data_IF_994919874433
#
_entry.id   IF_994919874433
#
_cell.length_a   1.000
_cell.length_b   1.000
_cell.length_c   1.000
_cell.angle_alpha   90.00
_cell.angle_beta   90.00
_cell.angle_gamma   90.00
#
_symmetry.space_group_name_H-M   'P 1'
#
loop_
_entity.id
_entity.type
_entity.pdbx_description
1 polymer ?
#
# COMPACT_ATOMS: atom_id res chain seq x y z
N UNK A 1 55.23 -16.74 -9.37
CA UNK A 1 55.18 -16.93 -7.94
C UNK A 1 54.42 -15.71 -7.61
N UNK A 2 52.88 -15.72 -8.11
CA UNK A 2 51.52 -14.82 -7.72
C UNK A 2 51.71 -14.26 -6.35
N UNK A 3 52.14 -12.87 -5.83
CA UNK A 3 51.78 -12.27 -4.84
C UNK A 3 50.25 -12.35 -4.53
N UNK A 4 49.84 -13.24 -2.93
CA UNK A 4 48.49 -12.95 -2.87
C UNK A 4 48.55 -11.88 -2.63
N UNK A 5 47.06 -10.70 -3.04
CA UNK A 5 46.73 -9.66 -3.10
C UNK A 5 46.21 -9.13 -1.69
N UNK A 6 46.74 -8.12 -1.14
CA UNK A 6 46.17 -7.17 -0.27
C UNK A 6 45.03 -7.52 0.72
N UNK A 7 43.94 -8.02 -0.40
CA UNK A 7 42.59 -7.93 0.37
C UNK A 7 42.22 -9.66 0.61
N UNK A 8 43.30 -10.29 0.32
CA UNK A 8 43.41 -12.04 0.62
C UNK A 8 43.75 -12.23 2.68
N UNK A 9 45.10 -11.23 2.17
CA UNK A 9 46.05 -11.24 3.64
C UNK A 9 45.27 -10.43 5.10
N UNK A 10 43.85 -9.70 4.77
CA UNK A 10 43.17 -8.73 5.37
C UNK A 10 41.78 -9.73 5.57
N UNK A 11 41.54 -10.98 5.09
CA UNK A 11 40.14 -11.68 5.93
C UNK A 11 40.35 -12.77 6.55
N UNK A 12 42.33 -12.70 6.83
CA UNK A 12 42.29 -13.77 8.09
C UNK A 12 42.90 -13.14 9.36
N UNK A 13 43.01 -11.60 9.11
CA UNK A 13 43.12 -10.71 10.30
C UNK A 13 42.23 -11.12 11.67
N UNK A 14 42.58 -11.75 12.76
CA UNK A 14 42.24 -11.48 14.40
C UNK A 14 41.34 -10.20 14.26
N UNK A 15 41.75 -8.98 13.53
CA UNK A 15 40.96 -7.74 13.22
C UNK A 15 39.48 -8.01 12.49
N UNK A 16 39.70 -8.68 11.58
CA UNK A 16 38.30 -8.79 10.57
C UNK A 16 37.57 -9.75 11.43
N UNK A 17 38.19 -10.93 12.04
CA UNK A 17 37.56 -11.62 12.56
C UNK A 17 36.15 -10.83 13.79
N UNK A 18 37.20 -9.92 14.82
CA UNK A 18 36.79 -9.25 15.72
C UNK A 18 35.25 -8.47 15.00
N UNK A 19 35.23 -7.83 14.00
CA UNK A 19 34.44 -6.90 13.30
C UNK A 19 33.75 -7.60 12.35
N UNK A 20 33.75 -8.57 12.33
CA UNK A 20 32.67 -9.19 11.70
C UNK A 20 31.93 -10.20 13.02
N UNK A 21 32.07 -10.89 14.20
CA UNK A 21 31.55 -10.75 15.53
C UNK A 21 31.29 -9.48 16.02
N UNK A 22 31.26 -8.10 15.92
CA UNK A 22 30.85 -7.47 16.50
C UNK A 22 29.70 -7.05 15.34
N UNK A 23 29.95 -7.13 13.73
CA UNK A 23 28.87 -6.62 13.05
C UNK A 23 27.45 -8.06 13.00
N UNK A 24 27.98 -9.79 13.22
CA UNK A 24 26.79 -10.26 13.88
C UNK A 24 26.14 -9.85 15.31
N UNK A 25 26.66 -9.45 16.12
CA UNK A 25 26.58 -8.89 17.55
C UNK A 25 25.62 -7.82 17.28
N UNK A 26 26.17 -6.69 16.68
CA UNK A 26 25.08 -5.29 16.03
C UNK A 26 23.74 -5.83 15.61
N UNK A 27 23.74 -6.69 14.23
CA UNK A 27 22.60 -7.60 13.53
C UNK A 27 21.37 -8.16 14.35
N UNK A 28 22.46 -9.24 15.25
CA UNK A 28 21.46 -9.59 16.36
C UNK A 28 21.04 -9.07 17.29
N UNK A 29 21.30 -7.96 17.80
CA UNK A 29 20.21 -7.13 18.60
C UNK A 29 19.11 -6.00 17.88
N UNK A 30 19.68 -5.50 16.43
CA UNK A 30 18.92 -4.88 16.03
C UNK A 30 17.62 -5.94 15.40
N UNK A 31 17.90 -7.11 15.49
CA UNK A 31 16.62 -8.28 14.95
C UNK A 31 15.75 -8.32 16.64
N UNK A 32 16.29 -8.14 17.39
CA UNK A 32 15.92 -8.46 18.58
C UNK A 32 14.82 -7.19 18.73
N UNK A 33 15.41 -6.07 18.60
CA UNK A 33 14.60 -4.86 18.76
C UNK A 33 13.66 -4.55 17.90
N UNK A 34 13.86 -5.01 16.73
CA UNK A 34 12.33 -5.13 15.72
C UNK A 34 11.31 -5.65 16.07
N UNK A 35 11.87 -7.03 16.48
CA UNK A 35 10.90 -8.37 16.98
C UNK A 35 10.08 -7.48 18.19
N UNK A 36 11.00 -6.86 19.12
CA UNK A 36 10.13 -6.41 20.65
C UNK A 36 9.08 -4.91 20.14
N UNK A 37 9.64 -4.24 19.08
CA UNK A 37 8.19 -2.96 18.59
C UNK A 37 7.31 -3.69 17.67
N UNK A 38 7.73 -4.92 16.99
CA UNK A 38 5.97 -5.89 16.22
C UNK A 38 5.14 -6.13 17.05
N UNK A 39 5.80 -7.12 18.60
CA UNK A 39 5.08 -7.50 19.11
C UNK A 39 4.50 -6.71 20.05
N UNK A 40 5.12 -5.23 20.67
CA UNK A 40 4.80 -4.24 21.01
C UNK A 40 3.52 -3.68 20.25
N UNK A 41 3.61 -3.36 18.78
CA UNK A 41 2.74 -3.05 18.46
C UNK A 41 0.92 -3.85 18.26
N UNK A 42 1.29 -5.05 18.52
CA UNK A 42 0.70 -6.60 18.32
C UNK A 42 -0.17 -6.25 19.27
N UNK A 43 0.38 -5.84 20.51
CA UNK A 43 -0.42 -5.62 22.03
C UNK A 43 -1.08 -4.51 22.15
N UNK A 44 -0.39 -3.28 21.56
CA UNK A 44 -1.21 -2.19 21.38
C UNK A 44 -2.49 -1.98 20.69
N UNK A 45 -2.47 -3.45 19.31
CA UNK A 45 -3.83 -3.52 18.70
C UNK A 45 -4.66 -4.51 19.50
N UNK A 46 -4.54 -4.77 20.44
CA UNK A 46 -5.41 -6.03 21.61
C UNK A 46 -5.61 -5.18 22.12
N UNK A 47 -4.96 -4.33 23.04
CA UNK A 47 -5.56 -3.23 24.07
C UNK A 47 -6.58 -2.65 23.24
N UNK A 48 -6.26 -1.56 21.63
CA UNK A 48 -7.34 -0.62 21.27
C UNK A 48 -8.77 -1.38 20.93
N UNK A 49 -8.64 -2.55 20.55
CA UNK A 49 -9.24 -3.63 19.90
C UNK A 49 -10.37 -3.76 20.96
N UNK A 50 -10.30 -4.41 22.43
CA UNK A 50 -10.66 -4.62 23.44
C UNK A 50 -11.61 -3.48 24.36
N UNK A 51 -10.76 -2.63 24.48
CA UNK A 51 -10.84 -1.08 25.27
C UNK A 51 -11.71 -0.41 24.28
N UNK A 52 -11.58 -0.32 23.07
CA UNK A 52 -12.03 0.93 22.12
C UNK A 52 -13.39 0.52 20.85
N UNK A 53 -12.19 -0.23 20.27
CA UNK A 53 -13.46 -0.44 18.99
C UNK A 53 -14.34 -1.65 19.23
N UNK A 54 -14.18 -2.55 19.92
CA UNK A 54 -15.22 -3.36 20.39
C UNK A 54 -16.68 -2.52 21.27
N UNK A 55 -16.11 -1.65 22.52
CA UNK A 55 -16.97 -1.30 23.11
C UNK A 55 -17.93 -0.32 22.37
N UNK A 56 -17.41 0.33 21.37
CA UNK A 56 -17.80 1.54 20.44
C UNK A 56 -18.67 1.00 19.25
N UNK A 57 -18.23 0.29 18.70
CA UNK A 57 -18.44 -0.81 17.44
C UNK A 57 -18.95 -1.78 17.16
N UNK A 58 -19.50 -2.44 18.52
CA UNK A 58 -20.48 -3.75 18.34
C UNK A 58 -21.08 -4.00 17.40
N UNK A 59 -22.25 -2.41 17.43
CA UNK A 59 -23.21 -2.42 16.17
C UNK A 59 -22.62 -2.71 15.53
N UNK A 60 -21.36 -2.48 14.81
CA UNK A 60 -20.83 -2.50 13.19
C UNK A 60 -20.44 -3.35 13.38
N UNK A 61 -20.14 -5.01 13.86
CA UNK A 61 -19.57 -6.45 13.74
C UNK A 61 -18.40 -6.44 14.37
N UNK A 62 -17.24 -5.52 14.78
CA UNK A 62 -16.60 -5.68 15.83
C UNK A 62 -16.75 -5.92 17.42
N UNK A 63 -17.39 -7.56 17.43
CA UNK A 63 -18.03 -7.77 18.72
C UNK A 63 -16.71 -8.68 19.73
N UNK A 64 -16.70 -9.31 21.20
CA UNK A 64 -15.47 -9.96 21.71
C UNK A 64 -15.96 -11.13 22.04
N UNK A 65 -15.57 -12.04 21.45
CA UNK A 65 -15.64 -13.44 21.59
C UNK A 65 -14.27 -13.97 22.28
N UNK A 66 -13.83 -13.93 23.19
CA UNK A 66 -12.48 -14.80 23.71
C UNK A 66 -12.34 -15.77 23.77
N UNK A 67 -11.83 -16.64 22.95
CA UNK A 67 -11.51 -17.94 22.73
C UNK A 67 -10.55 -18.17 23.54
N UNK A 68 -9.49 -18.62 24.74
CA UNK A 68 -8.28 -18.40 24.79
C UNK A 68 -7.19 -18.60 23.49
N UNK A 69 -7.96 -20.14 23.61
CA UNK A 69 -7.37 -21.14 22.34
C UNK A 69 -7.03 -20.13 21.05
N UNK A 70 -8.33 -20.10 20.22
CA UNK A 70 -7.85 -19.11 19.17
C UNK A 70 -6.97 -17.83 19.42
N UNK A 71 -7.17 -17.00 20.38
CA UNK A 71 -6.33 -15.94 20.93
C UNK A 71 -4.57 -16.12 20.81
N UNK A 72 -4.42 -17.46 21.69
CA UNK A 72 -2.74 -18.00 21.44
C UNK A 72 -2.69 -18.48 20.22
N UNK A 73 -3.31 -18.93 19.19
CA UNK A 73 -3.40 -19.42 18.02
C UNK A 73 -3.33 -17.96 17.14
N UNK A 74 -3.56 -16.88 17.44
CA UNK A 74 -3.26 -15.35 16.73
C UNK A 74 -2.04 -15.18 16.63
N UNK A 75 -1.49 -15.39 18.20
CA UNK A 75 0.03 -14.95 18.47
C UNK A 75 0.75 -16.11 18.04
N UNK A 76 0.79 -17.03 18.15
CA UNK A 76 1.16 -18.45 17.53
C UNK A 76 1.77 -17.67 16.16
N UNK A 77 0.62 -17.58 15.54
CA UNK A 77 1.12 -16.73 13.64
C UNK A 77 1.72 -15.69 13.73
N UNK A 78 1.51 -14.64 14.28
CA UNK A 78 2.77 -14.04 14.68
C UNK A 78 4.02 -14.11 15.00
N UNK A 79 4.25 -15.12 15.86
CA UNK A 79 5.46 -15.35 16.18
C UNK A 79 6.40 -16.35 15.03
N UNK A 80 5.52 -17.01 14.60
CA UNK A 80 6.09 -17.79 12.63
C UNK A 80 6.31 -16.59 11.88
N UNK A 81 5.46 -15.80 11.80
CA UNK A 81 5.49 -14.52 10.34
C UNK A 81 7.02 -13.88 11.05
N UNK A 82 7.02 -13.56 12.22
CA UNK A 82 7.94 -12.18 12.86
C UNK A 82 9.39 -12.23 12.38
N UNK A 83 9.88 -13.46 12.36
CA UNK A 83 11.30 -13.75 11.27
C UNK A 83 11.16 -13.20 9.99
N UNK A 84 10.10 -13.05 8.98
CA UNK A 84 9.77 -13.38 8.04
C UNK A 84 9.72 -11.93 7.42
N UNK A 85 8.90 -10.95 8.53
CA UNK A 85 8.97 -9.65 8.26
C UNK A 85 9.52 -9.08 8.43
N UNK A 86 10.48 -9.60 9.81
CA UNK A 86 12.19 -8.82 10.05
C UNK A 86 13.12 -8.67 9.07
N UNK A 87 13.05 -10.11 8.07
CA UNK A 87 13.59 -10.39 7.71
C UNK A 87 13.75 -9.57 5.88
N UNK A 88 11.67 -8.89 5.42
CA UNK A 88 11.42 -7.91 4.53
C UNK A 88 12.24 -6.82 5.23
N UNK A 89 11.82 -5.87 6.18
CA UNK A 89 12.79 -5.03 6.79
C UNK A 89 14.27 -4.89 6.23
N UNK A 90 15.18 -5.87 6.30
CA UNK A 90 16.43 -6.01 6.25
C UNK A 90 16.58 -5.66 4.68
N UNK A 91 15.38 -5.65 3.65
CA UNK A 91 15.26 -5.41 2.17
C UNK A 91 15.08 -3.98 2.32
N UNK A 92 15.37 -3.01 2.55
CA UNK A 92 14.67 -1.61 2.96
C UNK A 92 15.09 -0.87 1.49
N UNK A 93 15.90 -1.20 0.63
CA UNK A 93 16.47 -0.48 -0.70
C UNK A 93 15.33 -1.09 -1.68
N UNK A 94 14.38 -2.15 -1.16
CA UNK A 94 13.33 -2.85 -2.68
C UNK A 94 12.00 -2.54 -2.46
N UNK A 95 11.02 -1.72 -2.80
CA UNK A 95 10.01 -1.11 -2.81
C UNK A 95 9.13 -1.89 -2.58
N UNK A 96 9.15 -3.33 -3.25
CA UNK A 96 7.69 -4.02 -2.96
C UNK A 96 8.24 -4.67 -1.62
N UNK A 97 9.08 -4.65 -0.68
CA UNK A 97 9.50 -5.51 0.34
C UNK A 97 9.03 -4.33 1.46
N UNK A 98 9.18 -2.86 0.93
CA UNK A 98 8.01 -1.98 1.79
C UNK A 98 7.14 -1.91 1.67
N UNK A 99 6.36 -1.96 0.70
CA UNK A 99 5.07 -2.25 0.70
C UNK A 99 4.47 -3.26 1.12
N UNK A 100 5.14 -4.63 1.09
CA UNK A 100 4.86 -5.56 2.14
C UNK A 100 4.91 -5.76 3.64
N UNK A 101 5.70 -4.92 4.10
CA UNK A 101 6.09 -4.96 4.98
C UNK A 101 4.99 -4.02 5.89
N UNK A 102 4.22 -2.78 4.91
CA UNK A 102 3.65 -1.61 5.36
C UNK A 102 2.29 -2.71 5.21
N UNK A 103 1.99 -3.31 4.67
CA UNK A 103 1.07 -4.20 4.61
C UNK A 103 0.57 -5.28 5.88
N UNK A 104 1.61 -5.52 6.01
CA UNK A 104 2.04 -6.41 7.32
C UNK A 104 1.61 -5.17 8.47
N UNK A 105 1.68 -4.35 8.43
CA UNK A 105 1.27 -3.30 9.88
C UNK A 105 0.19 -3.00 9.69
N UNK A 106 -0.20 -2.95 8.44
CA UNK A 106 -2.00 -1.91 8.41
C UNK A 106 -3.28 -3.36 8.39
N UNK A 107 -2.93 -4.33 7.80
CA UNK A 107 -4.01 -5.08 7.75
C UNK A 107 -3.31 -6.38 8.59
N UNK A 108 -1.94 -7.24 8.15
CA UNK A 108 -2.40 -8.66 9.22
C UNK A 108 -2.26 -8.33 10.54
N UNK A 109 -1.34 -7.51 10.78
CA UNK A 109 -1.03 -7.56 12.56
C UNK A 109 -2.64 -7.24 12.83
N UNK A 110 -3.21 -5.81 12.48
CA UNK A 110 -4.92 -5.94 12.77
C UNK A 110 -5.55 -7.18 12.39
N UNK A 111 -5.60 -7.80 11.71
CA UNK A 111 -6.29 -9.03 11.42
C UNK A 111 -6.06 -10.08 12.52
N UNK A 112 -4.43 -10.05 12.93
CA UNK A 112 -4.13 -11.73 13.81
C UNK A 112 -5.05 -10.95 15.38
N UNK A 113 -5.02 -9.75 15.60
CA UNK A 113 -5.79 -9.26 16.77
C UNK A 113 -7.04 -9.42 16.50
N UNK A 114 -7.86 -8.97 15.42
CA UNK A 114 -9.40 -9.38 14.91
C UNK A 114 -9.40 -10.81 15.36
N UNK A 115 -8.79 -11.32 14.46
CA UNK A 115 -9.22 -12.98 14.73
C UNK A 115 -8.81 -13.45 16.07
N UNK A 116 -8.44 -13.17 17.06
CA UNK A 116 -8.00 -13.84 18.59
C UNK A 116 -8.90 -12.36 19.43
N UNK A 117 -9.20 -12.02 19.03
CA UNK A 117 -9.69 -11.06 20.13
C UNK A 117 -11.41 -11.39 19.88
N UNK A 118 -12.37 -11.33 18.63
CA UNK A 118 -13.35 -11.65 18.42
C UNK A 118 -13.76 -13.16 18.44
N UNK A 119 -12.91 -14.18 18.00
CA UNK A 119 -12.94 -15.60 18.05
C UNK A 119 -13.17 -15.94 16.68
N UNK A 120 -12.80 -15.69 15.75
CA UNK A 120 -13.69 -16.10 14.25
C UNK A 120 -13.24 -17.00 13.63
N UNK A 121 -14.10 -17.68 12.83
CA UNK A 121 -13.80 -19.11 12.31
C UNK A 121 -12.93 -19.68 12.15
N UNK A 122 -12.63 -20.77 12.65
CA UNK A 122 -10.59 -21.15 12.36
C UNK A 122 -10.39 -21.51 10.61
N UNK A 123 -11.81 -21.60 9.92
CA UNK A 123 -11.59 -22.02 8.76
C UNK A 123 -10.90 -20.86 8.12
N UNK A 124 -11.55 -19.62 8.45
CA UNK A 124 -11.42 -18.05 8.13
C UNK A 124 -9.40 -18.08 8.66
N UNK A 125 -9.44 -18.23 9.88
CA UNK A 125 -8.36 -18.02 9.96
C UNK A 125 -7.14 -19.01 9.75
N UNK A 126 -7.40 -20.32 9.39
CA UNK A 126 -6.15 -21.21 8.57
C UNK A 126 -6.22 -20.31 7.30
N UNK A 127 -6.86 -20.07 6.53
CA UNK A 127 -7.07 -19.91 5.00
C UNK A 127 -5.99 -18.18 4.80
N UNK A 128 -6.28 -17.47 6.08
CA UNK A 128 -5.63 -16.36 6.21
C UNK A 128 -4.08 -16.54 6.49
N UNK A 129 -3.43 -17.72 7.65
CA UNK A 129 -2.22 -17.99 8.03
C UNK A 129 -1.96 -18.26 6.73
N UNK A 130 -2.36 -18.99 5.84
CA UNK A 130 -1.66 -19.40 4.79
C UNK A 130 -1.43 -19.20 3.37
N UNK A 131 -2.58 -18.02 3.46
CA UNK A 131 -2.21 -17.00 2.16
C UNK A 131 -1.56 -16.11 3.04
N UNK A 132 -0.77 -15.81 4.54
CA UNK A 132 0.30 -14.56 4.66
C UNK A 132 1.65 -15.59 4.67
N UNK A 133 1.58 -16.53 5.30
CA UNK A 133 3.22 -17.25 5.36
C UNK A 133 3.53 -17.43 3.97
N UNK A 134 2.61 -17.97 3.08
CA UNK A 134 2.72 -18.21 1.08
C UNK A 134 3.55 -16.36 0.40
N UNK A 135 2.46 -15.63 1.08
CA UNK A 135 3.10 -14.01 0.72
C UNK A 135 4.68 -13.60 0.98
N UNK A 136 4.65 -13.65 2.30
CA UNK A 136 5.69 -13.38 3.17
C UNK A 136 7.00 -14.62 2.65
N UNK A 137 6.92 -15.63 2.53
CA UNK A 137 8.13 -16.53 2.16
C UNK A 137 8.13 -16.28 0.53
N UNK A 138 7.26 -16.12 -0.11
CA UNK A 138 7.59 -15.74 -1.76
C UNK A 138 8.29 -14.58 -2.06
N UNK A 139 7.70 -13.56 -1.27
CA UNK A 139 8.37 -12.06 -1.08
C UNK A 139 9.89 -12.15 -1.24
N UNK A 140 10.19 -13.08 0.03
CA UNK A 140 11.65 -12.96 0.47
C UNK A 140 12.17 -13.61 -0.67
N UNK A 141 11.95 -14.77 -1.20
CA UNK A 141 12.51 -15.53 -1.66
C UNK A 141 13.00 -15.36 -3.31
N UNK A 142 11.52 -14.69 -3.93
CA UNK A 142 11.61 -14.41 -5.40
C UNK A 142 12.24 -13.13 -5.65
N UNK A 143 13.19 -13.70 -7.09
CA UNK A 143 14.12 -12.71 -7.21
C UNK A 143 13.66 -11.43 -7.99
N UNK A 144 14.29 -10.38 -8.36
CA UNK A 144 13.94 -9.14 -8.75
C UNK A 144 14.06 -9.39 -10.09
N UNK A 145 12.58 -9.16 -10.76
CA UNK A 145 12.54 -9.07 -12.14
C UNK A 145 13.85 -8.07 -12.72
N UNK A 146 14.67 -8.52 -14.38
CA UNK A 146 15.51 -7.53 -14.59
C UNK A 146 14.88 -7.18 -15.87
N UNK A 147 14.32 -5.58 -16.00
CA UNK A 147 13.78 -5.27 -16.95
C UNK A 147 14.84 -4.01 -17.27
N UNK A 148 15.40 -4.34 -19.29
CA UNK A 148 16.60 -3.69 -19.58
C UNK A 148 15.82 -2.29 -19.61
N UNK A 149 16.78 -1.04 -19.01
CA UNK A 149 16.83 0.13 -19.40
C UNK A 149 16.52 1.14 -20.63
N UNK A 150 15.63 1.39 -21.11
CA UNK A 150 15.87 2.14 -22.36
C UNK A 150 16.97 3.48 -21.98
N UNK A 151 17.74 3.46 -23.72
CA UNK A 151 18.82 5.09 -23.36
C UNK A 151 17.66 6.14 -22.62
N UNK A 152 18.80 6.54 -21.83
CA UNK A 152 18.30 7.91 -21.40
C UNK A 152 18.26 9.02 -21.83
N UNK A 153 17.79 9.68 -23.14
CA UNK A 153 17.19 10.22 -24.12
C UNK A 153 15.91 9.69 -24.47
N UNK A 154 15.93 8.40 -24.78
CA UNK A 154 14.22 7.91 -24.98
C UNK A 154 13.62 8.24 -23.12
N UNK A 155 14.12 7.54 -22.63
CA UNK A 155 13.20 7.52 -21.48
C UNK A 155 12.61 9.27 -20.90
N UNK A 156 13.76 10.54 -21.34
CA UNK A 156 13.36 11.24 -20.80
C UNK A 156 12.71 12.04 -22.20
N UNK A 157 12.73 11.76 -22.82
CA UNK A 157 11.73 12.06 -23.92
C UNK A 157 10.58 11.29 -23.60
N UNK A 158 10.32 10.65 -23.21
CA UNK A 158 8.85 9.55 -22.83
C UNK A 158 8.13 10.49 -21.83
N UNK A 159 9.29 10.68 -21.06
CA UNK A 159 8.60 10.67 -19.49
C UNK A 159 8.01 12.55 -19.50
N UNK A 160 8.89 13.02 -20.44
CA UNK A 160 8.19 14.97 -20.69
C UNK A 160 6.95 14.59 -21.56
N UNK A 161 7.00 13.57 -22.68
CA UNK A 161 5.88 13.70 -23.44
C UNK A 161 4.66 13.64 -22.70
N UNK A 162 4.96 12.12 -21.74
CA UNK A 162 3.70 12.16 -20.74
C UNK A 162 2.99 13.05 -20.10
N UNK A 163 4.51 13.78 -19.27
CA UNK A 163 3.96 14.55 -18.64
C UNK A 163 3.02 15.70 -19.10
N UNK A 164 3.64 16.65 -20.32
CA UNK A 164 3.30 17.56 -20.88
C UNK A 164 1.62 17.29 -21.21
N UNK A 165 1.83 15.91 -21.79
CA UNK A 165 0.55 15.82 -22.39
C UNK A 165 -0.58 15.60 -21.54
N UNK A 166 -0.13 14.73 -20.37
CA UNK A 166 -1.08 14.53 -19.03
C UNK A 166 -1.82 15.85 -18.64
N UNK A 167 -0.49 16.88 -18.53
CA UNK A 167 -1.08 18.36 -18.21
C UNK A 167 -2.24 18.99 -18.76
N UNK A 168 -2.00 18.94 -20.65
CA UNK A 168 -3.05 19.09 -21.39
C UNK A 168 -4.13 18.33 -21.83
N UNK A 169 -4.18 17.27 -21.12
CA UNK A 169 -5.32 16.41 -20.94
C UNK A 169 -6.27 16.45 -20.10
N UNK A 170 -5.44 17.02 -18.80
CA UNK A 170 -6.21 17.27 -17.42
C UNK A 170 -6.61 18.69 -17.62
N UNK A 171 -5.99 20.10 -18.73
CA UNK A 171 -6.46 21.17 -18.79
C UNK A 171 -7.45 20.76 -19.84
N UNK A 172 -7.61 20.17 -20.75
CA UNK A 172 -8.64 19.85 -21.96
C UNK A 172 -9.66 19.39 -21.14
N UNK A 173 -9.77 18.43 -20.49
CA UNK A 173 -11.10 17.75 -20.06
C UNK A 173 -11.70 18.94 -18.79
N UNK A 174 -10.68 19.87 -18.29
CA UNK A 174 -11.18 20.88 -17.17
C UNK A 174 -11.87 22.02 -17.92
N UNK A 175 -11.74 22.36 -19.26
CA UNK A 175 -12.30 23.14 -20.08
C UNK A 175 -13.43 22.47 -20.89
N UNK A 176 -13.61 21.28 -21.02
CA UNK A 176 -14.58 21.09 -21.44
C UNK A 176 -15.81 20.78 -20.50
N UNK A 177 -15.72 20.15 -19.24
CA UNK A 177 -16.71 20.00 -18.58
C UNK A 177 -16.93 20.86 -17.83
N UNK A 178 -15.85 21.44 -17.07
CA UNK A 178 -15.96 22.24 -16.06
C UNK A 178 -15.72 23.89 -16.18
N UNK A 179 -15.43 24.77 -17.54
CA UNK A 179 -15.54 25.56 -17.93
C UNK A 179 -14.06 26.21 -16.96
N UNK A 180 -13.42 25.29 -16.61
CA UNK A 180 -12.10 25.56 -15.55
C UNK A 180 -12.48 26.46 -14.47
N UNK A 181 -13.57 25.79 -13.95
CA UNK A 181 -13.92 26.37 -12.49
C UNK A 181 -13.44 24.96 -11.80
N UNK A 182 -12.53 25.82 -10.64
CA UNK A 182 -11.77 25.53 -9.46
C UNK A 182 -12.82 25.36 -7.97
N UNK A 183 -13.24 23.87 -8.01
CA UNK A 183 -14.25 23.37 -6.88
C UNK A 183 -13.36 22.82 -5.64
N UNK A 184 -12.75 23.97 -4.66
CA UNK A 184 -12.21 23.45 -3.91
C UNK A 184 -12.76 23.33 -2.55
N UNK A 185 -13.79 23.39 -2.35
CA UNK A 185 -15.05 23.18 -1.26
C UNK A 185 -15.26 21.76 -0.35
N UNK A 186 -14.45 21.46 0.50
CA UNK A 186 -14.37 19.71 1.29
C UNK A 186 -15.57 20.27 2.22
N UNK A 187 -16.32 20.47 2.34
CA UNK A 187 -17.48 20.41 2.83
C UNK A 187 -18.43 19.90 2.26
N UNK A 188 -18.56 20.73 0.70
CA UNK A 188 -19.72 20.12 0.01
C UNK A 188 -19.20 19.29 -1.35
N UNK A 189 -18.53 18.02 -1.21
CA UNK A 189 -17.47 17.19 -1.18
C UNK A 189 -19.11 16.39 -2.19
N UNK A 190 -19.86 16.37 -1.18
CA UNK A 190 -21.06 15.08 -1.74
C UNK A 190 -21.82 15.81 -2.43
N UNK A 191 -22.23 16.87 -3.13
CA UNK A 191 -22.90 18.20 -4.23
C UNK A 191 -22.08 18.06 -5.99
N UNK A 192 -20.14 18.21 -5.04
CA UNK A 192 -19.40 17.91 -6.42
C UNK A 192 -19.10 16.44 -6.75
N UNK A 193 -19.61 15.94 -6.20
CA UNK A 193 -19.55 14.23 -6.54
C UNK A 193 -20.70 13.99 -7.46
N UNK A 194 -21.91 14.28 -7.28
CA UNK A 194 -22.87 14.62 -7.82
C UNK A 194 -22.95 14.88 -9.00
N UNK A 195 -22.55 15.77 -8.86
CA UNK A 195 -21.83 16.79 -10.43
C UNK A 195 -20.95 16.01 -11.61
N UNK A 196 -19.66 15.84 -10.86
CA UNK A 196 -18.64 14.84 -11.14
C UNK A 196 -19.08 13.51 -11.89
N UNK A 197 -20.02 12.87 -11.22
CA UNK A 197 -21.02 11.62 -11.74
C UNK A 197 -21.58 12.00 -12.73
N UNK A 198 -22.63 13.20 -12.76
CA UNK A 198 -23.32 13.80 -13.92
C UNK A 198 -22.41 13.81 -15.30
N UNK A 199 -20.82 14.07 -15.14
CA UNK A 199 -19.85 14.49 -16.85
C UNK A 199 -20.18 12.97 -17.78
N UNK A 200 -20.66 13.12 -18.50
CA UNK A 200 -20.44 12.11 -19.58
C UNK A 200 -19.31 11.56 -19.96
N UNK A 201 -18.07 11.76 -19.46
CA UNK A 201 -17.02 11.44 -20.06
C UNK A 201 -16.70 10.10 -20.00
N UNK A 202 -15.92 9.95 -21.38
CA UNK A 202 -15.89 8.62 -21.99
C UNK A 202 -14.65 8.06 -21.08
N UNK A 203 -15.67 6.51 -21.60
CA UNK A 203 -14.98 5.05 -20.25
C UNK A 203 -13.11 5.50 -20.29
N UNK A 204 -12.65 6.00 -21.77
CA UNK A 204 -11.10 5.66 -22.06
C UNK A 204 -10.73 7.07 -21.36
N UNK A 205 -10.93 7.77 -21.55
CA UNK A 205 -10.88 9.19 -21.29
C UNK A 205 -10.54 9.31 -19.11
N UNK A 206 -11.78 8.41 -18.99
CA UNK A 206 -11.63 8.15 -17.48
C UNK A 206 -10.62 7.48 -16.88
N UNK A 207 -10.32 6.73 -17.44
CA UNK A 207 -9.26 5.56 -16.78
C UNK A 207 -7.73 6.57 -17.00
N UNK A 208 -7.32 7.04 -18.12
CA UNK A 208 -6.49 8.19 -18.23
C UNK A 208 -6.67 9.31 -16.83
N UNK A 209 -7.56 9.85 -16.91
CA UNK A 209 -8.09 10.80 -16.05
C UNK A 209 -7.86 10.22 -14.10
N UNK A 210 -7.85 8.80 -14.25
CA UNK A 210 -7.65 8.24 -12.62
C UNK A 210 -6.20 7.89 -12.71
N UNK A 211 -5.28 7.78 -13.66
CA UNK A 211 -3.67 7.79 -13.59
C UNK A 211 -3.50 9.13 -12.88
N UNK A 212 -3.72 10.08 -13.38
CA UNK A 212 -3.33 11.67 -13.63
C UNK A 212 -3.30 11.87 -11.68
N UNK A 213 -3.92 11.11 -10.75
CA UNK A 213 -3.19 11.30 -10.25
C UNK A 213 -1.89 10.75 -9.55
N UNK A 214 -1.19 9.57 -9.86
CA UNK A 214 0.06 9.27 -10.03
C UNK A 214 0.92 10.19 -10.60
N UNK A 215 0.98 10.84 -11.81
CA UNK A 215 1.41 10.79 -12.52
C UNK A 215 1.93 12.36 -12.85
N UNK A 216 0.83 13.32 -12.09
CA UNK A 216 1.21 14.63 -11.78
C UNK A 216 1.73 14.83 -10.08
N UNK A 217 1.61 13.67 -9.45
CA UNK A 217 2.24 13.82 -8.38
C UNK A 217 3.71 13.03 -8.10
N UNK A 218 4.03 12.67 -8.75
CA UNK A 218 5.18 12.36 -9.13
C UNK A 218 6.31 13.25 -9.97
N UNK A 219 5.29 14.06 -10.76
CA UNK A 219 6.29 15.50 -11.60
C UNK A 219 5.78 16.17 -10.55
N UNK A 220 5.24 16.66 -9.35
CA UNK A 220 5.26 17.10 -8.68
C UNK A 220 6.57 17.03 -7.72
N UNK A 221 6.82 15.69 -7.02
CA UNK A 221 8.19 15.67 -6.83
C UNK A 221 9.18 15.44 -7.25
N UNK A 222 9.20 15.04 -8.61
CA UNK A 222 10.72 15.56 -9.79
C UNK A 222 10.96 16.86 -9.64
N UNK A 223 10.22 17.49 -9.86
CA UNK A 223 10.60 19.07 -10.04
C UNK A 223 10.74 19.64 -8.93
N UNK A 224 10.15 19.62 -7.79
CA UNK A 224 10.55 19.47 -6.47
C UNK A 224 12.59 18.96 -6.35
N UNK A 225 12.59 18.18 -6.34
CA UNK A 225 13.83 17.58 -6.14
C UNK A 225 14.63 18.60 -7.04
N UNK A 226 14.12 18.57 -8.42
CA UNK A 226 14.74 19.57 -9.02
C UNK A 226 15.07 21.46 -8.90
N UNK A 227 14.77 21.60 -7.82
CA UNK A 227 14.07 22.83 -6.86
C UNK A 227 13.30 23.86 -7.84
N UNK A 228 13.12 23.82 -9.08
CA UNK A 228 12.23 24.38 -9.46
C UNK A 228 10.60 24.22 -9.16
N UNK A 229 10.95 25.12 -7.93
CA UNK A 229 9.73 25.54 -7.75
C UNK A 229 8.45 26.18 -8.54
N UNK A 230 9.00 27.09 -9.40
CA UNK A 230 7.85 27.88 -10.23
C UNK A 230 7.20 26.47 -11.11
N UNK A 231 7.68 25.73 -11.58
CA UNK A 231 6.78 24.37 -12.72
C UNK A 231 6.30 23.74 -11.07
N UNK A 232 6.78 23.40 -9.68
CA UNK A 232 6.18 23.04 -9.21
C UNK A 232 4.83 24.04 -8.50
N UNK A 233 4.27 24.97 -8.40
CA UNK A 233 3.58 25.97 -8.54
C UNK A 233 2.25 25.62 -9.92
N UNK A 234 2.93 25.84 -11.04
CA UNK A 234 2.39 24.97 -12.20
C UNK A 234 1.58 23.90 -12.06
N UNK A 235 2.03 22.56 -11.79
CA UNK A 235 1.74 21.59 -11.45
C UNK A 235 0.66 21.53 -10.41
N UNK A 236 0.96 21.95 -9.65
CA UNK A 236 -0.34 22.28 -8.22
C UNK A 236 -1.42 23.02 -8.81
N UNK A 237 -0.91 23.81 -9.66
CA UNK A 237 -2.84 24.32 -10.30
C UNK A 237 -3.74 23.41 -11.11
N UNK A 238 -2.48 22.71 -11.63
CA UNK A 238 -3.00 21.30 -12.40
C UNK A 238 -3.61 20.39 -12.05
N UNK A 239 -3.24 20.25 -10.74
CA UNK A 239 -3.81 18.99 -9.94
C UNK A 239 -4.86 19.29 -9.41
N UNK A 240 -5.07 20.70 -9.05
CA UNK A 240 -6.06 21.48 -8.35
C UNK A 240 -7.20 21.41 -9.75
N UNK A 241 -7.21 21.74 -10.65
CA UNK A 241 -8.11 21.35 -11.49
C UNK A 241 -8.24 19.95 -11.74
N UNK A 242 -7.62 18.95 -11.86
CA UNK A 242 -7.94 17.41 -11.88
C UNK A 242 -8.76 17.06 -10.58
N UNK A 243 -8.28 17.75 -9.55
CA UNK A 243 -9.10 17.45 -8.13
C UNK A 243 -10.87 18.09 -8.27
N UNK A 244 -10.99 19.27 -9.14
CA UNK A 244 -12.20 19.73 -8.91
C UNK A 244 -13.17 18.49 -9.89
N UNK A 245 -12.65 18.34 -11.11
CA UNK A 245 -12.88 17.50 -11.91
C UNK A 245 -13.51 15.95 -11.13
N UNK A 246 -12.73 14.97 -10.70
CA UNK A 246 -12.63 14.01 -9.89
C UNK A 246 -13.23 14.31 -8.75
N UNK A 247 -13.42 15.17 -7.78
CA UNK A 247 -14.14 15.20 -6.08
C UNK A 247 -14.17 14.30 -5.54
N UNK A 248 -12.68 13.26 -5.86
CA UNK A 248 -12.40 12.48 -4.87
C UNK A 248 -11.49 13.13 -4.16
N UNK A 249 -11.80 13.10 -1.99
CA UNK A 249 -11.12 13.49 -1.10
C UNK A 249 -9.37 13.12 -1.49
N UNK A 250 -9.51 11.34 -1.78
CA UNK A 250 -8.35 10.54 -2.01
C UNK A 250 -7.15 10.90 -2.38
N UNK A 251 -7.62 11.95 -4.01
CA UNK A 251 -6.99 12.51 -4.84
C UNK A 251 -6.54 13.87 -3.77
N UNK A 252 -6.55 14.62 -3.06
CA UNK A 252 -6.25 14.98 -2.10
C UNK A 252 -4.84 15.11 -1.38
N UNK A 253 -5.51 14.04 -0.24
CA UNK A 253 -4.46 13.08 0.70
C UNK A 253 -3.94 12.33 -0.28
N UNK A 254 -3.53 11.97 -1.34
CA UNK A 254 -2.25 11.15 -2.04
C UNK A 254 -1.34 12.29 -2.35
N UNK A 255 -1.57 13.18 -2.97
CA UNK A 255 -0.74 14.70 -2.61
C UNK A 255 0.00 14.88 -1.33
N UNK A 256 -0.55 14.80 -0.72
CA UNK A 256 -0.31 15.18 0.77
C UNK A 256 0.27 14.25 1.15
N UNK A 257 -0.21 13.05 1.26
CA UNK A 257 0.91 11.62 1.54
C UNK A 257 2.13 11.72 0.99
N UNK A 258 2.54 12.05 -0.09
CA UNK A 258 3.40 11.79 -0.99
C UNK A 258 4.42 13.34 -0.60
N UNK A 259 3.82 14.17 -0.25
CA UNK A 259 4.61 15.42 -0.09
C UNK A 259 5.54 14.89 1.71
N UNK A 260 4.69 14.78 2.42
CA UNK A 260 4.57 14.26 3.55
C UNK A 260 5.83 13.43 3.72
N UNK A 261 5.41 12.41 3.40
CA UNK A 261 6.61 11.26 2.88
C UNK A 261 7.91 11.98 2.19
N UNK A 262 8.00 12.43 1.29
CA UNK A 262 8.98 13.06 0.38
C UNK A 262 10.01 14.09 1.37
N UNK A 263 9.03 14.97 1.95
CA UNK A 263 9.86 15.95 3.10
C UNK A 263 10.21 15.33 4.39
N UNK A 264 9.79 14.23 5.41
CA UNK A 264 9.91 13.75 6.69
C UNK A 264 10.63 12.54 6.95
N UNK A 265 10.33 11.43 5.10
CA UNK A 265 10.79 10.57 5.31
C UNK A 265 12.55 10.06 6.05
N UNK A 266 12.86 9.25 6.76
CA UNK A 266 14.30 8.67 7.36
C UNK A 266 14.46 7.76 7.32
N UNK A 267 15.17 7.15 6.61
CA UNK A 267 15.65 5.42 6.98
C UNK A 267 15.86 4.85 8.17
N UNK A 268 15.36 5.56 9.58
CA UNK A 268 15.58 4.92 10.61
C UNK A 268 13.98 4.56 10.94
N UNK A 269 12.99 5.71 9.78
CA UNK A 269 11.47 5.55 10.16
C UNK A 269 11.00 4.69 9.90
N UNK A 270 11.56 3.47 8.52
CA UNK A 270 11.15 2.53 7.81
C UNK A 270 11.57 1.47 9.57
N UNK A 271 12.50 1.38 9.88
CA UNK A 271 13.21 0.11 10.76
C UNK A 271 12.02 0.56 12.21
N UNK A 272 11.77 2.01 12.67
CA UNK A 272 10.83 2.39 13.62
C UNK A 272 9.31 1.95 13.31
N UNK A 273 8.83 1.64 12.41
CA UNK A 273 7.33 1.98 11.85
C UNK A 273 6.79 1.23 12.60
N UNK A 274 6.87 0.20 13.68
CA UNK A 274 5.59 -0.50 13.91
C UNK A 274 5.73 0.44 15.31
N UNK A 275 7.11 0.82 15.93
CA UNK A 275 6.59 1.65 17.11
C UNK A 275 6.45 2.59 16.88
N UNK A 276 6.09 3.57 15.86
CA UNK A 276 5.48 4.66 15.37
C UNK A 276 4.54 4.60 14.94
N UNK A 277 3.71 3.06 15.06
CA UNK A 277 2.52 2.65 14.51
C UNK A 277 2.04 2.86 15.86
N UNK A 278 2.44 2.11 16.80
CA UNK A 278 2.36 2.06 18.57
C UNK A 278 1.79 3.36 18.93
N UNK A 279 2.62 4.76 18.76
CA UNK A 279 2.56 6.17 19.01
C UNK A 279 1.41 6.71 18.75
N UNK A 280 1.38 6.35 17.27
CA UNK A 280 -0.01 6.76 16.64
C UNK A 280 -1.25 6.25 17.11
N UNK A 281 -1.27 5.02 17.01
CA UNK A 281 -2.61 4.30 17.64
C UNK A 281 -3.09 4.89 19.14
N UNK A 282 -2.05 4.73 19.93
CA UNK A 282 -1.92 5.13 21.45
C UNK A 282 -2.47 6.44 21.66
N UNK A 283 -1.58 7.08 20.76
CA UNK A 283 -2.26 9.21 20.30
C UNK A 283 -3.61 8.94 20.01
N UNK A 284 -4.41 8.09 19.40
CA UNK A 284 -5.58 8.16 18.93
C UNK A 284 -6.49 8.07 20.47
N UNK A 285 -5.96 6.95 21.00
CA UNK A 285 -6.55 6.81 22.48
C UNK A 285 -6.55 7.81 23.38
N UNK A 286 -5.70 8.27 23.35
CA UNK A 286 -5.40 9.58 24.08
C UNK A 286 -6.25 10.93 23.93
N UNK A 287 -6.27 10.96 22.81
CA UNK A 287 -7.48 12.14 22.19
C UNK A 287 -8.74 11.57 22.51
N UNK A 288 -9.44 10.31 22.11
CA UNK A 288 -10.53 9.78 22.95
C UNK A 288 -10.98 10.26 24.12
N UNK A 289 -10.17 9.48 24.97
CA UNK A 289 -10.12 8.90 26.33
C UNK A 289 -10.38 10.80 26.77
N UNK A 290 -9.13 11.21 26.46
CA UNK A 290 -9.04 12.60 27.12
C UNK A 290 -9.77 13.78 26.84
N UNK A 291 -9.76 13.75 25.26
CA UNK A 291 -10.64 15.09 24.45
C UNK A 291 -12.09 14.40 24.20
N UNK A 292 -12.34 13.71 24.00
CA UNK A 292 -13.63 12.86 23.52
C UNK A 292 -13.40 12.97 22.24
N UNK A 293 -12.51 13.11 21.41
CA UNK A 293 -11.90 13.38 19.95
C UNK A 293 -11.83 11.99 19.24
N UNK A 294 -13.17 11.71 18.76
CA UNK A 294 -13.11 10.39 18.41
C UNK A 294 -12.29 9.73 16.77
N UNK A 295 -12.49 11.42 16.15
CA UNK A 295 -12.53 11.05 14.58
C UNK A 295 -11.06 10.29 14.08
N UNK A 296 -10.18 10.71 15.07
CA UNK A 296 -8.77 10.11 14.84
C UNK A 296 -8.96 8.53 15.33
N UNK A 297 -9.16 7.96 15.76
CA UNK A 297 -9.62 6.60 16.14
C UNK A 297 -10.55 6.16 14.87
N UNK A 298 -11.56 6.71 14.83
CA UNK A 298 -12.44 6.04 13.57
C UNK A 298 -11.75 5.80 12.10
N UNK A 299 -10.90 6.75 11.63
CA UNK A 299 -10.20 6.78 10.88
C UNK A 299 -9.38 5.85 10.79
N UNK A 300 -8.25 6.30 11.42
CA UNK A 300 -6.93 5.28 11.34
C UNK A 300 -7.30 3.84 11.90
N UNK A 301 -7.85 3.95 13.10
CA UNK A 301 -7.28 2.43 13.90
C UNK A 301 -9.09 1.87 12.96
N UNK A 302 -10.71 2.29 13.20
CA UNK A 302 -11.37 1.63 12.73
C UNK A 302 -11.20 1.64 10.99
N UNK A 303 -11.19 2.68 10.50
CA UNK A 303 -11.54 2.40 9.12
C UNK A 303 -10.34 2.25 8.32
N UNK A 304 -9.03 2.39 8.10
CA UNK A 304 -7.57 1.99 8.00
C UNK A 304 -7.58 0.73 8.19
N UNK A 305 -7.34 0.55 9.21
CA UNK A 305 -6.91 -0.82 9.62
C UNK A 305 -7.70 -1.99 9.88
N UNK A 306 -8.98 -1.93 10.80
CA UNK A 306 -9.77 -2.77 11.25
C UNK A 306 -10.89 -3.51 10.44
N UNK A 307 -11.37 -2.07 9.30
CA UNK A 307 -12.82 -2.65 8.43
C UNK A 307 -12.33 -3.18 7.65
N UNK A 308 -11.12 -2.97 6.61
CA UNK A 308 -10.49 -4.14 5.70
C UNK A 308 -10.60 -5.32 6.38
N UNK A 309 -10.40 -5.74 7.11
CA UNK A 309 -10.06 -7.05 8.08
C UNK A 309 -11.40 -7.89 8.14
N UNK A 310 -12.48 -6.81 8.90
CA UNK A 310 -13.54 -7.20 9.10
C UNK A 310 -14.33 -7.51 7.77
N UNK A 311 -14.23 -7.02 6.96
CA UNK A 311 -15.05 -7.25 5.03
C UNK A 311 -14.25 -8.01 4.76
N UNK A 312 -13.04 -8.64 5.43
CA UNK A 312 -12.25 -9.91 4.60
C UNK A 312 -13.14 -11.55 5.51
N UNK A 313 -13.49 -11.06 6.53
CA UNK A 313 -14.26 -11.81 7.18
C UNK A 313 -15.82 -12.11 6.71
N UNK A 314 -16.16 -10.77 6.54
CA UNK A 314 -17.75 -10.66 5.60
C UNK A 314 -17.90 -11.73 4.25
N UNK A 315 -16.57 -11.60 3.40
CA UNK A 315 -15.99 -11.89 2.30
C UNK A 315 -16.22 -13.41 1.96
N UNK A 316 -15.81 -14.13 3.24
CA UNK A 316 -15.50 -15.23 3.32
C UNK A 316 -16.75 -15.78 3.74
N UNK A 317 -17.71 -15.23 4.54
CA UNK A 317 -18.75 -15.79 4.75
C UNK A 317 -19.92 -15.77 3.75
N UNK A 318 -19.92 -14.75 2.80
CA UNK A 318 -20.77 -14.37 1.54
C UNK A 318 -20.58 -15.79 0.61
N UNK A 319 -19.27 -15.95 0.21
CA UNK A 319 -18.86 -16.87 -0.66
C UNK A 319 -18.66 -18.10 -0.37
N UNK A 320 -18.98 -18.57 0.99
CA UNK A 320 -18.96 -19.85 1.42
C UNK A 320 -20.84 -20.63 0.71
N UNK A 321 -21.69 -19.61 0.34
CA UNK A 321 -23.22 -19.92 0.37
C UNK A 321 -23.33 -19.64 -1.29
N UNK A 322 -22.30 -19.02 -1.78
CA UNK A 322 -22.76 -17.78 -2.78
C UNK A 322 -21.84 -18.07 -3.95
N UNK A 323 -21.93 -18.08 -5.08
CA UNK A 323 -21.11 -18.30 -6.25
C UNK A 323 -20.00 -17.20 -6.58
N UNK A 324 -18.75 -17.50 -6.95
CA UNK A 324 -18.04 -17.29 -7.33
C UNK A 324 -17.95 -16.03 -8.44
N UNK A 325 -16.99 -15.05 -8.21
CA UNK A 325 -17.16 -13.81 -9.46
C UNK A 325 -16.26 -14.29 -10.25
N UNK A 326 -15.19 -14.59 -10.39
CA UNK A 326 -14.08 -15.14 -10.90
C UNK A 326 -13.31 -14.40 -11.55
N UNK A 327 -13.48 -13.43 -11.42
CA UNK A 327 -12.98 -11.89 -11.82
C UNK A 327 -13.81 -11.33 -12.95
N UNK A 328 -15.02 -11.61 -12.85
CA UNK A 328 -15.72 -11.25 -13.91
C UNK A 328 -16.27 -9.92 -13.61
N UNK A 329 -16.27 -9.19 -12.99
CA UNK A 329 -16.52 -8.05 -12.11
C UNK A 329 -15.72 -6.63 -12.93
N UNK A 330 -14.51 -7.12 -13.14
CA UNK A 330 -13.55 -6.20 -14.17
C UNK A 330 -13.06 -6.25 -15.24
N UNK A 331 -12.21 -5.97 -15.52
CA UNK A 331 -11.78 -5.91 -17.51
C UNK A 331 -11.78 -7.31 -17.78
N UNK A 332 -11.52 -8.44 -17.30
CA UNK A 332 -11.85 -9.96 -17.79
C UNK A 332 -12.89 -10.12 -17.65
N UNK A 333 -14.17 -9.38 -17.44
CA UNK A 333 -15.64 -9.44 -17.55
C UNK A 333 -15.86 -8.87 -19.02
N UNK A 334 -15.44 -7.70 -19.15
CA UNK A 334 -15.75 -7.81 -20.23
C UNK A 334 -14.76 -8.13 -21.81
N UNK A 335 -14.17 -9.24 -21.65
CA UNK A 335 -13.90 -10.04 -22.74
C UNK A 335 -14.91 -11.06 -22.70
N UNK A 336 -16.27 -11.11 -22.75
CA UNK A 336 -17.37 -12.43 -23.36
C UNK A 336 -17.79 -12.73 -22.39
N UNK A 337 -17.80 -12.22 -20.84
CA UNK A 337 -18.33 -13.84 -19.75
C UNK A 337 -19.19 -12.81 -19.19
N UNK A 338 -20.68 -13.13 -18.94
CA UNK A 338 -21.64 -12.56 -18.27
C UNK A 338 -21.33 -12.54 -16.51
N UNK A 339 -22.02 -11.27 -16.50
CA UNK A 339 -21.49 -11.57 -15.01
C UNK A 339 -21.94 -12.53 -14.29
N UNK A 340 -21.64 -12.82 -12.71
CA UNK A 340 -22.29 -13.56 -11.85
C UNK A 340 -23.14 -12.64 -11.45
N UNK A 341 -23.14 -11.52 -10.91
CA UNK A 341 -23.96 -11.08 -10.31
C UNK A 341 -24.65 -9.68 -10.88
N UNK A 342 -25.14 -9.40 -10.45
CA UNK A 342 -26.41 -7.65 -11.51
C UNK A 342 -25.59 -6.46 -11.46
N UNK A 343 -24.84 -6.35 -9.72
CA UNK A 343 -24.04 -5.49 -9.43
C UNK A 343 -22.91 -5.45 -8.90
N UNK A 344 -21.88 -4.41 -9.06
CA UNK A 344 -20.64 -4.75 -8.78
C UNK A 344 -20.57 -5.56 -6.70
N UNK A 345 -19.48 -6.61 -6.96
CA UNK A 345 -19.20 -7.36 -5.55
C UNK A 345 -19.00 -6.40 -4.69
N UNK A 346 -18.28 -5.16 -4.32
CA UNK A 346 -18.93 -4.09 -3.32
C UNK A 346 -19.83 -3.90 -2.99
N UNK A 347 -20.70 -3.97 -3.83
CA UNK A 347 -22.27 -3.25 -3.79
C UNK A 347 -22.98 -4.20 -3.36
N UNK A 348 -22.92 -5.59 -3.65
CA UNK A 348 -23.29 -7.15 -3.12
C UNK A 348 -22.91 -7.28 -1.37
N UNK A 349 -21.84 -6.91 -1.13
CA UNK A 349 -21.36 -7.00 -0.20
C UNK A 349 -22.19 -6.15 0.89
N UNK A 350 -21.41 -5.05 0.12
CA UNK A 350 -22.64 -3.72 1.28
C UNK A 350 -24.39 -3.79 1.41
N UNK A 351 -24.74 -4.66 0.50
CA UNK A 351 -26.50 -4.98 0.63
C UNK A 351 -26.88 -6.30 1.62
N UNK A 352 -25.53 -6.98 1.27
CA UNK A 352 -25.45 -8.57 2.31
C UNK A 352 -25.66 -7.95 3.75
N UNK A 353 -24.74 -6.79 4.21
CA UNK A 353 -24.71 -6.59 5.27
C UNK A 353 -25.38 -5.16 5.41
N UNK A 354 -26.63 -5.08 4.61
CA UNK A 354 -27.50 -3.94 5.59
C UNK A 354 -27.29 -2.69 5.56
N UNK A 355 -25.95 -2.37 4.64
CA UNK A 355 -25.73 -0.86 5.23
C UNK A 355 -25.58 0.19 3.69
N UNK A 356 -26.04 -0.74 2.87
CA UNK A 356 -26.39 -0.07 1.58
C UNK A 356 -25.55 0.12 0.75
N UNK A 357 -24.20 0.70 1.73
CA UNK A 357 -22.82 1.12 1.00
C UNK A 357 -21.82 0.39 0.13
N UNK A 358 -20.87 0.45 -0.19
CA UNK A 358 -19.70 -0.28 -0.96
C UNK A 358 -18.91 -0.52 0.18
N UNK A 359 -18.56 -1.77 0.16
CA UNK A 359 -17.72 -2.61 1.30
C UNK A 359 -16.59 -3.13 0.02
N UNK A 360 -15.93 -1.98 -0.56
CA UNK A 360 -14.83 -2.54 -0.96
C UNK A 360 -13.95 -3.33 -0.07
N UNK A 361 -13.27 -4.36 -0.20
CA UNK A 361 -12.49 -5.30 0.06
C UNK A 361 -10.90 -5.82 -0.91
N UNK A 362 -9.81 -5.77 -0.39
CA UNK A 362 -8.55 -6.35 -1.42
C UNK A 362 -8.14 -7.83 -0.41
N UNK A 363 -6.59 -8.38 -1.13
CA UNK A 363 -6.15 -9.75 -0.52
C UNK A 363 -7.46 -10.08 -0.37
N UNK A 364 -7.25 -10.73 0.73
CA UNK A 364 -8.05 -12.04 1.27
C UNK A 364 -9.66 -12.30 0.92
N UNK A 365 -10.02 -10.84 0.99
CA UNK A 365 -11.38 -10.82 0.80
C UNK A 365 -11.88 -10.67 -0.94
N UNK A 366 -10.41 -10.21 -1.86
CA UNK A 366 -10.57 -9.83 -3.24
C UNK A 366 -10.81 -11.74 -3.49
N UNK A 367 -9.66 -12.56 -2.61
CA UNK A 367 -9.16 -14.03 -3.11
C UNK A 367 -10.48 -15.02 -2.90
N UNK A 368 -11.51 -14.81 -1.53
CA UNK A 368 -12.96 -15.64 -1.43
C UNK A 368 -14.04 -15.35 -2.69
N UNK A 369 -14.02 -13.81 -3.37
CA UNK A 369 -14.67 -13.23 -3.92
C UNK A 369 -14.80 -14.46 -5.41
N UNK A 370 -13.27 -14.63 -5.74
CA UNK A 370 -12.89 -14.74 -6.98
C UNK A 370 -12.60 -16.19 -7.10
N UNK A 371 -11.66 -16.49 -5.97
CA UNK A 371 -10.89 -17.76 -6.16
C UNK A 371 -11.58 -19.33 -5.60
N UNK A 372 -11.44 -20.18 -5.47
CA UNK A 372 -11.77 -21.77 -4.49
C UNK A 372 -10.44 -21.33 -3.77
N UNK A 373 -10.99 -21.44 -2.17
CA UNK A 373 -9.78 -21.10 -1.18
C UNK A 373 -8.71 -21.74 -1.09
N UNK A 374 -8.59 -23.33 -1.00
CA UNK A 374 -7.60 -23.75 -1.29
C UNK A 374 -6.29 -23.45 -2.72
N UNK A 375 -7.29 -23.31 -3.70
CA UNK A 375 -6.06 -22.23 -4.67
C UNK A 375 -5.66 -21.16 -4.93
N UNK A 376 -6.65 -20.10 -3.97
CA UNK A 376 -6.77 -18.55 -3.71
C UNK A 376 -5.47 -18.68 -2.64
N UNK A 377 -5.22 -18.89 -1.74
CA UNK A 377 -4.44 -19.12 -0.43
C UNK A 377 -2.84 -19.23 -1.13
N UNK A 378 -2.89 -19.80 -2.51
CA UNK A 378 -1.36 -19.86 -2.64
C UNK A 378 -0.94 -18.73 -3.93
N UNK A 379 -2.24 -18.92 -4.55
CA UNK A 379 -2.19 -17.88 -6.37
C UNK A 379 -2.21 -16.76 -6.59
N UNK A 380 -2.98 -16.39 -5.79
CA UNK A 380 -3.02 -14.71 -5.19
C UNK A 380 -1.77 -14.16 -4.59
N UNK A 381 -1.08 -14.89 -3.15
CA UNK A 381 -0.43 -14.12 -3.07
C UNK A 381 1.10 -14.20 -4.05
N UNK A 382 1.36 -15.16 -5.15
CA UNK A 382 2.05 -15.46 -6.25
C UNK A 382 2.00 -14.15 -7.21
N UNK A 383 0.39 -13.65 -7.58
CA UNK A 383 0.56 -13.36 -8.48
C UNK A 383 0.61 -11.61 -7.89
N UNK A 384 0.32 -11.23 -6.42
CA UNK A 384 0.40 -9.69 -6.07
C UNK A 384 2.26 -9.85 -5.73
N UNK A 385 2.82 -11.02 -5.70
CA UNK A 385 4.40 -10.94 -5.33
C UNK A 385 5.34 -10.65 -6.80
N UNK A 386 4.60 -11.26 -7.77
CA UNK A 386 5.02 -10.54 -9.16
C UNK A 386 4.50 -9.04 -9.40
N UNK A 387 3.31 -9.06 -9.33
CA UNK A 387 2.85 -7.06 -9.46
C UNK A 387 3.85 -6.42 -8.74
N UNK A 388 4.15 -6.70 -7.42
CA UNK A 388 5.47 -5.84 -6.63
C UNK A 388 6.50 -5.72 -7.26
N UNK A 389 6.92 -7.24 -7.84
CA UNK A 389 8.55 -6.62 -8.35
C UNK A 389 8.61 -6.14 -9.93
N UNK A 390 6.93 -5.67 -10.06
CA UNK A 390 7.22 -4.87 -11.47
C UNK A 390 7.67 -3.38 -10.53
N UNK A 391 7.47 -3.20 -9.28
CA UNK A 391 7.44 -1.71 -9.10
C UNK A 391 9.11 -1.91 -8.40
N UNK A 392 9.86 -3.11 -8.50
CA UNK A 392 11.18 -3.31 -7.93
C UNK A 392 11.68 -2.74 -9.38
N UNK A 393 11.74 -2.83 -10.46
CA UNK A 393 12.10 -2.64 -11.45
C UNK A 393 11.47 -1.42 -12.20
N UNK A 394 10.96 -1.03 -11.89
CA UNK A 394 10.33 0.57 -12.35
C UNK A 394 11.59 1.50 -11.60
N UNK A 395 11.75 1.26 -9.99
CA UNK A 395 12.27 2.31 -8.96
C UNK A 395 13.76 1.40 -9.23
N UNK A 396 14.70 1.26 -9.61
CA UNK A 396 15.66 0.51 -9.56
C UNK A 396 16.63 1.31 -9.18
N UNK A 397 16.93 2.46 -9.73
CA UNK A 397 17.75 3.51 -9.51
C UNK A 397 17.44 5.17 -8.90
N UNK A 398 16.02 4.91 -8.88
CA UNK A 398 15.36 6.24 -8.35
C UNK A 398 15.43 6.20 -6.52
N UNK A 399 15.85 7.51 -6.16
CA UNK A 399 16.15 7.69 -5.04
C UNK A 399 14.54 7.48 -4.01
N UNK A 400 15.00 6.39 -2.90
CA UNK A 400 14.00 5.87 -2.15
C UNK A 400 12.77 7.21 -1.70
N UNK A 401 13.05 8.47 -1.44
CA UNK A 401 12.24 10.03 -0.94
C UNK A 401 11.55 9.77 -2.20
N UNK A 402 11.52 9.49 -3.59
CA UNK A 402 10.60 9.80 -4.56
C UNK A 402 9.32 8.81 -4.74
N UNK A 403 9.62 7.52 -4.08
CA UNK A 403 8.75 6.20 -3.99
C UNK A 403 8.14 5.56 -2.88
N UNK A 404 8.67 6.32 -1.96
CA UNK A 404 7.90 5.85 -0.23
C UNK A 404 6.73 5.62 -0.15
N UNK A 405 6.33 7.21 -0.53
CA UNK A 405 4.92 7.97 -0.26
C UNK A 405 3.72 6.74 -1.38
N UNK A 406 4.29 6.47 -2.68
CA UNK A 406 3.74 5.04 -3.39
C UNK A 406 3.67 4.41 -2.47
N UNK A 407 4.40 3.70 -2.08
CA UNK A 407 4.42 2.60 -1.70
C UNK A 407 3.42 2.36 -0.48
N UNK A 408 3.66 3.84 0.68
CA UNK A 408 2.52 3.80 1.33
C UNK A 408 0.89 3.94 0.78
N UNK A 409 0.80 4.42 0.02
CA UNK A 409 -0.21 4.48 -0.71
C UNK A 409 -0.72 3.45 -1.55
N UNK A 410 -0.51 2.65 -2.06
CA UNK A 410 -0.27 1.08 -2.57
C UNK A 410 -0.46 0.21 -1.62
N UNK A 411 0.21 0.24 -0.44
CA UNK A 411 -0.28 -0.94 0.54
C UNK A 411 -1.44 -0.67 1.22
N UNK A 412 -2.03 0.94 1.15
CA UNK A 412 -3.17 0.96 1.45
C UNK A 412 -4.56 0.47 0.38
N UNK A 413 -4.46 0.79 -0.55
CA UNK A 413 -4.59 0.93 -1.75
C UNK A 413 -5.02 -1.33 -1.69
N UNK A 414 -4.20 -1.32 -2.11
CA UNK A 414 -4.37 -3.51 -1.61
C UNK A 414 -5.14 -3.93 -0.65
N UNK A 415 -4.93 -3.35 0.52
CA UNK A 415 -5.95 -4.02 1.52
C UNK A 415 -6.88 -3.20 1.28
N UNK A 416 -7.96 -1.89 0.70
CA UNK A 416 -9.01 -1.83 0.68
C UNK A 416 -9.50 -1.78 -0.99
N UNK A 417 -8.53 -2.72 -1.61
CA UNK A 417 -9.52 -2.62 -3.22
C UNK A 417 -8.90 -3.98 -3.91
N UNK A 418 -9.83 -4.67 -4.84
CA UNK A 418 -9.48 -5.96 -6.11
C UNK A 418 -8.15 -5.48 -6.39
N UNK A 419 -7.33 -6.43 -6.15
CA UNK A 419 -6.05 -6.32 -7.36
C UNK A 419 -5.68 -5.63 -8.55
N UNK A 420 -7.12 -6.38 -9.34
CA UNK A 420 -6.94 -5.88 -10.77
C UNK A 420 -7.51 -3.99 -10.42
N UNK A 421 -8.34 -3.57 -10.05
CA UNK A 421 -8.61 -2.33 -9.84
C UNK A 421 -7.27 -1.51 -9.32
N UNK A 422 -6.47 -2.24 -8.16
CA UNK A 422 -5.45 -1.07 -8.25
C UNK A 422 -4.55 -1.08 -8.79
N UNK A 423 -4.17 -2.53 -10.25
CA UNK A 423 -3.38 -2.26 -11.33
C UNK A 423 -4.13 -1.59 -12.06
N UNK A 424 -5.04 -1.35 -12.14
CA UNK A 424 -5.53 -0.85 -13.41
C UNK A 424 -5.79 0.58 -13.15
N UNK A 425 -6.58 0.79 -12.97
CA UNK A 425 -7.68 2.38 -12.22
C UNK A 425 -6.83 3.51 -11.41
N UNK A 426 -6.33 2.06 -10.11
CA UNK A 426 -5.79 2.86 -8.73
C UNK A 426 -4.61 2.73 -9.23
N UNK A 427 -3.82 2.97 -10.63
CA UNK A 427 -2.71 3.58 -11.16
C UNK A 427 -1.36 2.85 -10.90
N UNK A 428 -1.73 1.97 -10.38
CA UNK A 428 -0.30 0.94 -10.08
C UNK A 428 0.82 0.73 -11.29
N UNK A 429 -0.35 0.14 -11.85
CA UNK A 429 1.01 0.57 -13.45
C UNK A 429 1.45 1.27 -13.83
N UNK A 430 0.54 2.58 -13.64
CA UNK A 430 1.24 3.63 -14.42
C UNK A 430 2.02 4.19 -13.75
N UNK A 431 2.44 4.06 -12.20
CA UNK A 431 3.42 4.01 -10.91
C UNK A 431 4.45 3.47 -11.52
N UNK A 432 4.72 1.98 -12.32
CA UNK A 432 5.80 1.28 -12.49
C UNK A 432 6.18 2.02 -13.80
N UNK A 433 5.43 2.18 -14.95
CA UNK A 433 6.32 2.75 -16.30
C UNK A 433 6.16 4.14 -16.20
N UNK A 434 5.90 5.22 -15.19
CA UNK A 434 6.33 6.49 -14.75
C UNK A 434 7.48 6.67 -14.32
N UNK A 435 7.70 5.44 -13.51
CA UNK A 435 8.77 5.72 -12.16
C UNK A 435 9.98 4.75 -13.53
N UNK A 436 9.61 3.92 -13.79
CA UNK A 436 10.49 3.28 -14.87
C UNK A 436 11.33 4.26 -16.24
N UNK A 437 9.99 5.34 -16.45
CA UNK A 437 10.64 6.72 -17.58
C UNK A 437 10.89 7.59 -16.89
N UNK A 438 11.33 7.70 -15.46
CA UNK A 438 12.11 8.41 -14.65
C UNK A 438 13.55 9.25 -15.03
N UNK A 439 13.37 10.44 -15.09
CA UNK A 439 15.28 10.38 -15.44
C UNK A 439 16.07 10.58 -14.05
N UNK A 440 16.80 9.88 -14.03
CA UNK A 440 17.63 9.39 -13.16
C UNK A 440 18.95 9.96 -13.35
N UNK A 441 19.62 11.53 -13.05
CA UNK A 441 20.90 11.67 -13.47
C UNK A 441 22.12 10.80 -12.09
N UNK A 442 22.69 10.08 -13.62
CA UNK A 442 24.05 9.84 -13.19
C UNK A 442 24.79 10.42 -12.48
N UNK A 443 25.00 10.65 -11.21
CA UNK A 443 25.89 11.89 -10.21
C UNK A 443 26.95 11.25 -11.14
N UNK A 444 28.09 12.50 -11.67
CA UNK A 444 29.38 12.47 -11.99
C UNK A 444 30.24 12.44 -11.09
N UNK A 445 30.21 11.14 -10.70
CA UNK A 445 31.08 10.49 -9.45
C UNK A 445 32.18 9.70 -10.14
N UNK A 446 33.16 10.62 -11.41
CA UNK A 446 34.14 9.91 -11.69
C UNK A 446 34.96 11.75 -11.89
N UNK A 447 34.99 12.85 -10.95
CA UNK A 447 35.25 13.46 -10.93
C UNK A 447 36.74 14.34 -10.00
N UNK A 448 36.16 13.48 -8.70
CA UNK A 448 36.84 13.61 -7.43
C UNK A 448 38.14 12.49 -6.73
N UNK A 449 38.59 11.74 -8.42
CA UNK A 449 39.62 10.98 -7.71
C UNK A 449 40.88 11.11 -8.42
N UNK A 450 40.71 12.31 -9.27
CA UNK A 450 42.18 13.05 -10.29
C UNK A 450 42.15 14.26 -9.94
N UNK A 451 41.93 14.77 -8.55
CA UNK A 451 42.96 16.15 -8.20
C UNK A 451 43.20 15.76 -7.04
#
# INVERSE_FOLDING_TARGET
>A
MKLPSVTEKLRGSRAAQSLEKLSRVSRRHQFLFQCGLILLYRLVLDFMYLTQLSPIYAYSGFTTDLVWIKYALSWLLVLVCLPLVVGLQGQEERPSSILVTLMNYVYFLPMTSYLGCKGSDLGFFCAVAVYWLVLLAVQLRMPTILVPKLPHRHTSLLFFLVSVGGCLFVMGISGIYTGFRLKLNLSDVYGIRAEAAAYDIPGLFAYVLSWMTVILSVLILYWLQKRRYVAVGVLVVVYLFYYSISAQKSVFLFLFLLLFCYLLYRKWMYRWCAGLLSLGVMGCWVLEAGAQFLTPMSLFVRRLMYVPVQLSEVYAQFFREHPLNLFRDGILGKLSYDPVYSIKIPKVIGEYMGTGSSANNGLVGDMYANLPVVLGVFLMPLILVILFRLLDAAARDIPQKIYIGLCVFFAMSFCNGSWSTVLLSGGFLMACIFLYLFPVQKEEHVKNEQS
#
